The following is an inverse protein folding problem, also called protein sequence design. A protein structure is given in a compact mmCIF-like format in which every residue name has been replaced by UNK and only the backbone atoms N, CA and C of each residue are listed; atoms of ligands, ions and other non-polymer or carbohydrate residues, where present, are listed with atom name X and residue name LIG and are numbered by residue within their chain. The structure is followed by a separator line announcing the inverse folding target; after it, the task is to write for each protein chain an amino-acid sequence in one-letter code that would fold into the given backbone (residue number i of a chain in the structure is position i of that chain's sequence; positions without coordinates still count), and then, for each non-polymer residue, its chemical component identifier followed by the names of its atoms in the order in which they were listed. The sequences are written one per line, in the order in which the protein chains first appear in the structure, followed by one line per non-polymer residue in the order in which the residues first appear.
data_IF_091502285362
#
_entry.id   IF_091502285362
#
_cell.length_a   1.000
_cell.length_b   1.000
_cell.length_c   1.000
_cell.angle_alpha   90.00
_cell.angle_beta   90.00
_cell.angle_gamma   90.00
#
_symmetry.space_group_name_H-M   'P 1'
#
loop_
_entity.id
_entity.type
_entity.pdbx_description
1 polymer ?
#
# COMPACT_ATOMS: atom_id res chain seq x y z
N UNK A 1 16.10 -3.35 23.79
CA UNK A 1 15.95 -3.00 21.80
C UNK A 1 14.37 -3.10 21.52
N UNK A 2 14.56 -2.51 20.78
CA UNK A 2 12.73 -1.64 20.19
C UNK A 2 12.23 -2.82 19.27
N UNK A 3 10.93 -3.38 19.97
CA UNK A 3 10.41 -4.36 19.32
C UNK A 3 10.37 -4.28 17.75
N UNK A 4 10.94 -4.81 16.86
CA UNK A 4 10.22 -4.52 15.09
C UNK A 4 8.91 -5.35 15.10
N UNK A 5 8.26 -4.45 13.95
CA UNK A 5 6.87 -4.29 13.81
C UNK A 5 6.48 -4.33 12.20
N UNK A 6 5.99 -5.42 11.91
CA UNK A 6 5.09 -4.93 10.33
C UNK A 6 3.50 -5.02 10.55
N UNK A 7 3.39 -4.48 9.60
CA UNK A 7 1.63 -5.05 9.53
C UNK A 7 1.12 -5.59 8.00
N UNK A 8 0.29 -6.65 7.73
CA UNK A 8 -0.80 -6.61 6.83
C UNK A 8 -1.64 -5.86 6.78
N UNK A 9 -1.59 -4.34 5.58
CA UNK A 9 -2.84 -3.93 5.34
C UNK A 9 -3.46 -3.95 4.14
N UNK A 10 -4.83 -5.24 4.16
CA UNK A 10 -5.46 -5.67 2.96
C UNK A 10 -7.18 -4.10 2.91
N UNK A 11 -7.39 -3.90 1.98
CA UNK A 11 -8.68 -3.19 1.93
C UNK A 11 -9.53 -4.07 1.38
N UNK A 12 -10.93 -3.69 2.19
CA UNK A 12 -12.19 -4.68 2.46
C UNK A 12 -12.96 -4.58 1.27
N UNK A 13 -12.34 -3.51 0.28
CA UNK A 13 -12.81 -3.29 -1.02
C UNK A 13 -12.72 -3.85 -2.07
N UNK A 14 -11.44 -4.74 -2.15
CA UNK A 14 -11.00 -5.32 -3.13
C UNK A 14 -10.99 -6.95 -2.95
N UNK A 15 -11.49 -7.53 -3.51
CA UNK A 15 -11.03 -9.32 -3.31
C UNK A 15 -10.03 -9.69 -3.05
N UNK A 16 -8.93 -10.30 -2.18
CA UNK A 16 -7.59 -10.67 -2.55
C UNK A 16 -7.41 -11.22 -3.59
N UNK A 17 -6.05 -11.31 -3.87
CA UNK A 17 -5.71 -12.15 -5.32
C UNK A 17 -4.15 -12.95 -4.68
N UNK A 18 -3.73 -13.55 -6.13
CA UNK A 18 -2.44 -14.40 -5.63
C UNK A 18 -1.69 -13.26 -5.71
N UNK A 19 -1.27 -12.03 -6.06
CA UNK A 19 -0.16 -10.98 -5.83
C UNK A 19 -0.41 -11.01 -4.13
N UNK A 20 -1.67 -10.13 -3.22
CA UNK A 20 -1.53 -10.38 -2.66
C UNK A 20 -1.09 -11.64 -1.29
N UNK A 21 -1.37 -12.73 -1.68
CA UNK A 21 -1.06 -13.42 -1.29
C UNK A 21 0.27 -14.19 -0.89
N UNK A 22 1.29 -13.50 -2.06
CA UNK A 22 2.72 -13.57 -2.26
C UNK A 22 3.24 -12.33 -1.55
N UNK A 23 2.78 -10.99 -1.31
CA UNK A 23 3.13 -10.06 -0.08
C UNK A 23 3.22 -10.56 0.80
N UNK A 24 1.56 -10.88 1.36
CA UNK A 24 1.80 -11.10 2.65
C UNK A 24 2.55 -12.24 2.99
N UNK A 25 2.68 -13.49 2.16
CA UNK A 25 3.10 -14.36 2.84
C UNK A 25 4.76 -14.01 3.35
N UNK A 26 5.20 -13.63 2.50
CA UNK A 26 6.77 -13.31 2.40
C UNK A 26 6.60 -12.08 3.38
N UNK A 27 5.97 -11.29 4.09
CA UNK A 27 6.10 -10.06 5.16
C UNK A 27 5.91 -11.18 6.34
N UNK A 28 4.66 -12.06 6.49
CA UNK A 28 4.40 -12.81 7.79
C UNK A 28 5.74 -13.94 7.80
N UNK A 29 6.63 -14.36 6.73
CA UNK A 29 7.61 -15.31 6.71
C UNK A 29 8.74 -14.57 7.29
N UNK A 30 8.89 -13.17 6.86
CA UNK A 30 9.66 -12.21 6.90
C UNK A 30 9.71 -11.59 8.80
N UNK A 31 8.46 -11.62 9.36
CA UNK A 31 8.36 -11.43 10.70
C UNK A 31 8.77 -12.91 11.72
N UNK A 32 7.92 -13.64 11.72
CA UNK A 32 8.56 -14.96 12.14
C UNK A 32 9.57 -15.05 11.81
N UNK A 33 10.60 -15.07 10.92
CA UNK A 33 11.85 -15.34 10.97
C UNK A 33 12.97 -14.75 11.88
N UNK A 34 12.67 -13.00 11.83
CA UNK A 34 13.23 -12.37 12.34
C UNK A 34 13.03 -11.81 13.85
N UNK A 35 11.76 -12.13 14.11
CA UNK A 35 10.75 -12.11 15.87
C UNK A 35 9.98 -10.91 15.76
N UNK A 36 9.57 -10.54 14.57
CA UNK A 36 9.03 -9.13 14.18
C UNK A 36 7.30 -9.30 14.72
N UNK A 37 6.87 -8.50 15.49
CA UNK A 37 5.57 -8.79 15.70
C UNK A 37 4.38 -7.98 14.57
N UNK A 38 3.72 -8.47 14.03
CA UNK A 38 2.86 -8.81 12.64
C UNK A 38 1.70 -8.45 12.70
N UNK A 39 1.43 -7.17 12.63
CA UNK A 39 -0.06 -7.28 13.43
C UNK A 39 -1.15 -7.04 11.69
N UNK A 40 -2.74 -7.14 11.91
CA UNK A 40 -3.61 -7.07 10.68
C UNK A 40 -4.14 -5.84 11.14
N UNK A 41 -4.07 -4.85 9.69
CA UNK A 41 -4.46 -3.32 9.58
C UNK A 41 -6.11 -3.66 9.09
N UNK A 42 -7.06 -3.60 8.51
CA UNK A 42 -7.81 -3.16 7.74
C UNK A 42 -8.03 -1.94 6.42
N UNK A 43 -7.37 -1.46 5.66
CA UNK A 43 -7.89 0.07 5.22
C UNK A 43 -9.23 -0.05 4.60
N UNK A 44 -10.15 0.91 5.55
CA UNK A 44 -11.63 0.16 5.38
C UNK A 44 -12.10 1.79 4.97
N UNK A 45 -11.34 2.88 5.27
CA UNK A 45 -11.36 4.06 4.76
C UNK A 45 -12.19 4.52 3.27
N UNK A 46 -12.17 3.31 2.24
CA UNK A 46 -12.95 3.65 0.77
C UNK A 46 -14.03 3.61 0.84
N UNK A 47 -15.27 4.69 0.51
CA UNK A 47 -15.98 4.05 0.24
C UNK A 47 -17.77 3.89 1.01
N UNK A 48 -18.83 4.24 0.61
CA UNK A 48 -20.04 4.33 1.84
C UNK A 48 -20.46 3.23 2.12
N UNK A 49 -19.56 1.79 2.40
CA UNK A 49 -19.95 0.59 2.29
C UNK A 49 -18.91 -0.04 2.74
N UNK A 50 -18.26 -0.51 3.89
CA UNK A 50 -17.56 -1.16 4.51
C UNK A 50 -18.24 -2.42 4.67
N UNK A 51 -18.17 -3.74 3.58
CA UNK A 51 -18.73 -5.02 3.72
C UNK A 51 -18.12 -5.64 5.28
N UNK A 52 -18.62 -5.84 6.38
CA UNK A 52 -18.27 -6.79 6.83
C UNK A 52 -17.47 -8.40 6.85
N UNK A 53 -18.71 -8.74 5.74
CA UNK A 53 -18.18 -9.67 5.45
C UNK A 53 -16.82 -9.84 4.43
N UNK A 54 -16.76 -9.39 3.57
CA UNK A 54 -15.36 -8.96 3.23
C UNK A 54 -14.20 -8.52 4.15
N UNK A 55 -14.29 -8.19 5.44
CA UNK A 55 -13.19 -8.49 6.56
C UNK A 55 -13.08 -9.92 6.83
N UNK A 56 -14.20 -10.47 7.30
CA UNK A 56 -14.47 -11.68 7.34
C UNK A 56 -14.18 -12.91 6.39
N UNK A 57 -13.88 -12.64 5.50
CA UNK A 57 -13.29 -13.47 4.29
C UNK A 57 -12.08 -13.27 3.99
N UNK A 58 -11.62 -11.90 4.37
CA UNK A 58 -10.19 -11.50 4.38
C UNK A 58 -9.55 -12.54 5.56
N UNK A 59 -10.27 -12.54 6.64
CA UNK A 59 -9.67 -13.32 7.51
C UNK A 59 -9.62 -14.74 7.45
N UNK A 60 -10.56 -15.45 7.12
CA UNK A 60 -10.96 -16.89 6.77
C UNK A 60 -9.68 -17.03 6.00
N UNK A 61 -9.66 -16.40 4.94
CA UNK A 61 -8.36 -16.70 3.74
C UNK A 61 -7.13 -16.37 4.03
N UNK A 62 -6.34 -15.60 4.79
CA UNK A 62 -5.07 -15.64 5.79
C UNK A 62 -4.74 -16.62 6.61
N UNK A 63 -6.28 -17.36 7.13
CA UNK A 63 -5.85 -18.08 8.01
C UNK A 63 -5.53 -19.49 7.62
N UNK A 64 -6.53 -19.51 6.58
CA UNK A 64 -6.28 -20.79 5.60
C UNK A 64 -5.32 -21.13 4.69
N UNK A 65 -4.80 -19.97 4.39
CA UNK A 65 -3.49 -19.76 4.15
C UNK A 65 -2.13 -19.99 4.70
N UNK A 66 -2.56 -20.34 6.33
CA UNK A 66 -1.66 -20.22 7.35
C UNK A 66 -0.52 -19.11 8.02
N UNK A 67 -1.55 -17.90 7.43
CA UNK A 67 -0.73 -16.78 7.89
C UNK A 67 -1.60 -16.14 9.04
N UNK A 68 -0.84 -16.18 10.35
CA UNK A 68 -1.33 -15.89 11.32
C UNK A 68 -0.84 -14.31 11.82
N UNK A 69 -1.85 -13.74 12.19
CA UNK A 69 -0.87 -12.48 12.77
C UNK A 69 -1.07 -12.35 14.40
N UNK A 70 -0.44 -11.26 14.70
CA UNK A 70 -0.37 -11.04 16.85
C UNK A 70 -1.54 -10.09 16.90
N UNK A 71 -2.44 -10.32 17.95
CA UNK A 71 -3.19 -9.47 18.50
C UNK A 71 -4.86 -9.38 17.71
N UNK A 72 -5.25 -8.66 17.71
CA UNK A 72 -6.54 -8.16 17.46
C UNK A 72 -6.38 -7.48 15.85
N UNK A 73 -7.09 -7.76 14.95
CA UNK A 73 -7.03 -7.04 13.34
C UNK A 73 -7.76 -5.74 14.13
N UNK A 74 -7.26 -4.54 13.47
CA UNK A 74 -7.86 -3.30 13.74
C UNK A 74 -8.47 -2.83 12.16
N UNK A 75 -9.11 -1.38 12.74
CA UNK A 75 -10.16 -1.35 11.95
C UNK A 75 -9.75 0.55 11.25
N UNK A 76 -8.84 0.96 10.49
CA UNK A 76 -8.87 2.48 10.27
C UNK A 76 -9.94 3.17 10.76
N UNK A 77 -11.45 2.89 10.35
CA UNK A 77 -12.63 3.80 10.37
C UNK A 77 -12.91 3.98 11.99
N UNK A 78 -12.53 2.93 12.82
CA UNK A 78 -12.52 3.13 14.90
C UNK A 78 -11.82 4.43 15.14
N UNK A 79 -11.09 5.01 14.27
CA UNK A 79 -10.34 6.36 15.13
C UNK A 79 -10.43 7.31 13.98
N UNK A 80 -11.26 7.93 13.39
CA UNK A 80 -10.65 9.07 12.43
C UNK A 80 -10.47 10.63 13.20
N UNK A 81 -10.45 10.60 14.08
CA UNK A 81 -10.26 11.44 15.22
C UNK A 81 -8.31 11.94 15.00
N UNK A 82 -7.67 10.97 15.30
CA UNK A 82 -6.26 11.10 14.74
C UNK A 82 -5.86 11.75 13.19
N UNK A 83 -6.03 11.21 12.11
CA UNK A 83 -6.16 12.02 11.34
C UNK A 83 -6.40 13.30 10.46
N UNK A 84 -7.64 13.79 11.82
CA UNK A 84 -8.15 14.86 11.49
C UNK A 84 -6.88 15.80 11.99
N UNK A 85 -6.84 15.38 13.69
CA UNK A 85 -5.81 16.05 14.29
C UNK A 85 -4.17 16.29 13.62
N UNK A 86 -3.98 15.13 12.64
CA UNK A 86 -2.81 14.92 11.95
C UNK A 86 -2.98 16.05 11.20
N UNK A 87 -3.87 16.10 9.84
CA UNK A 87 -4.23 17.43 9.20
C UNK A 87 -4.17 18.91 9.88
N UNK A 88 -4.86 19.07 11.18
CA UNK A 88 -4.17 20.56 11.52
C UNK A 88 -3.29 20.54 11.75
N UNK A 89 -2.20 19.65 12.32
CA UNK A 89 -1.29 19.95 12.95
C UNK A 89 -0.10 19.92 11.58
N UNK A 90 -0.39 19.60 10.13
CA UNK A 90 0.12 19.91 8.69
C UNK A 90 0.16 21.18 8.53
N UNK A 91 -1.31 21.53 8.80
CA UNK A 91 -2.30 23.46 8.63
C UNK A 91 -0.79 24.35 9.39
N UNK A 92 -1.35 23.74 10.84
CA UNK A 92 -0.28 24.56 11.27
C UNK A 92 1.42 24.94 11.05
N UNK A 93 2.01 23.97 10.51
CA UNK A 93 3.34 23.12 9.94
C UNK A 93 3.41 24.17 8.16
N UNK A 94 2.20 24.99 7.95
CA UNK A 94 2.39 25.13 6.41
C UNK A 94 2.90 24.39 5.36
N UNK A 95 2.63 22.89 5.39
CA UNK A 95 2.80 21.80 5.27
C UNK A 95 1.79 21.05 4.12
N UNK A 96 0.50 22.13 3.55
CA UNK A 96 -0.66 21.74 2.72
C UNK A 96 -1.16 22.54 2.31
N UNK A 97 -2.38 22.57 1.67
CA UNK A 97 -2.97 23.41 1.23
C UNK A 97 -4.55 23.20 0.75
N UNK A 98 -5.64 23.86 1.14
CA UNK A 98 -7.21 23.17 0.72
C UNK A 98 -7.02 23.82 -1.02
N UNK A 99 -7.67 22.87 -1.60
CA UNK A 99 -7.87 22.78 -3.36
C UNK A 99 -9.41 22.60 -3.55
N UNK A 100 -9.36 23.68 -4.38
CA UNK A 100 -11.20 23.34 -4.72
C UNK A 100 -10.86 22.98 -6.05
N UNK A 101 -9.58 22.98 -7.20
CA UNK A 101 -9.66 22.07 -7.87
C UNK A 101 -10.38 20.72 -8.29
N UNK A 102 -10.97 20.36 -9.37
CA UNK A 102 -11.51 19.23 -10.04
C UNK A 102 -10.20 18.32 -10.38
N UNK A 103 -10.32 17.20 -10.86
CA UNK A 103 -9.35 16.62 -11.43
C UNK A 103 -8.91 17.20 -12.56
N UNK A 104 -10.31 17.13 -13.43
CA UNK A 104 -9.69 17.61 -15.07
C UNK A 104 -9.13 19.13 -14.79
N UNK A 105 -9.17 20.06 -14.26
CA UNK A 105 -8.49 21.01 -14.02
C UNK A 105 -7.23 21.57 -13.61
N UNK A 106 -7.14 19.71 -12.66
CA UNK A 106 -5.23 19.74 -12.32
C UNK A 106 -5.19 19.54 -13.85
N UNK A 107 -5.43 18.20 -14.11
CA UNK A 107 -4.71 17.59 -15.42
C UNK A 107 -4.64 18.65 -16.34
N UNK A 108 -5.66 19.45 -16.83
CA UNK A 108 -5.53 20.90 -17.32
C UNK A 108 -4.20 22.01 -16.62
N UNK A 109 -4.11 21.99 -15.93
CA UNK A 109 -3.38 23.25 -15.43
C UNK A 109 -1.66 22.74 -15.29
N UNK A 110 -1.55 21.17 -14.88
CA UNK A 110 -0.13 19.87 -15.44
C UNK A 110 0.16 20.48 -16.94
N UNK A 111 -0.71 20.59 -17.42
CA UNK A 111 -0.27 20.01 -19.37
C UNK A 111 0.84 21.53 -19.57
N UNK A 112 1.01 21.29 -20.56
CA UNK A 112 2.43 22.18 -21.41
C UNK A 112 1.41 23.09 -21.81
N UNK A 113 1.90 24.59 -21.42
CA UNK A 113 0.85 25.54 -22.71
C UNK A 113 0.92 25.76 -23.86
N UNK A 114 -0.69 25.24 -24.64
CA UNK A 114 -0.61 25.22 -26.16
C UNK A 114 -1.21 26.50 -26.44
N UNK A 115 -0.34 26.88 -27.50
CA UNK A 115 -0.86 27.97 -28.34
C UNK A 115 -2.35 28.32 -28.28
N UNK A 116 -3.16 29.28 -27.91
CA UNK A 116 -4.32 29.73 -27.92
C UNK A 116 -5.46 28.98 -26.56
N UNK A 117 -5.12 28.36 -25.42
CA UNK A 117 -5.86 28.12 -24.21
C UNK A 117 -6.61 29.53 -23.40
N UNK A 118 -7.81 29.40 -23.57
CA UNK A 118 -8.59 30.69 -23.33
C UNK A 118 -8.70 30.78 -21.75
N UNK A 119 -8.02 30.23 -21.21
CA UNK A 119 -8.41 30.07 -19.20
C UNK A 119 -7.22 30.41 -18.71
N UNK A 120 -5.79 30.74 -19.26
CA UNK A 120 -4.56 30.81 -18.46
C UNK A 120 -4.53 29.42 -17.28
N UNK A 121 -2.90 29.37 -16.85
CA UNK A 121 -2.76 27.95 -16.20
C UNK A 121 -3.42 28.81 -15.05
N UNK A 122 -4.14 27.72 -14.47
CA UNK A 122 -4.59 27.67 -13.07
C UNK A 122 -3.42 27.21 -12.02
N UNK A 123 -3.30 28.03 -11.49
CA UNK A 123 -2.13 27.71 -10.09
C UNK A 123 -2.73 26.78 -9.78
N UNK A 124 -1.91 25.59 -9.37
CA UNK A 124 -3.06 24.36 -7.83
C UNK A 124 -2.01 24.90 -6.96
N UNK A 125 -1.09 25.32 -6.64
CA UNK A 125 -0.38 25.41 -5.26
C UNK A 125 -0.18 26.91 -5.28
N UNK A 126 -1.36 27.63 -4.16
CA UNK A 126 -1.16 28.77 -3.67
C UNK A 126 0.36 29.50 -3.31
N UNK A 127 0.57 30.57 -3.86
CA UNK A 127 1.67 31.19 -3.32
C UNK A 127 2.06 32.00 -2.09
N UNK A 128 1.26 32.21 -1.18
CA UNK A 128 1.24 32.41 0.30
C UNK A 128 0.55 31.27 0.91
N UNK A 129 0.93 30.05 1.14
CA UNK A 129 0.40 28.92 2.07
C UNK A 129 -0.50 29.48 3.34
N UNK A 130 0.04 30.20 3.87
CA UNK A 130 0.03 30.47 5.38
C UNK A 130 -1.41 31.87 5.09
N UNK A 131 -1.56 32.65 4.21
CA UNK A 131 -2.22 33.58 3.89
C UNK A 131 -3.41 32.83 3.40
N UNK A 132 -3.23 31.43 2.48
CA UNK A 132 -4.24 30.86 2.45
C UNK A 132 -4.89 29.93 3.21
N UNK A 133 -4.47 29.05 3.82
CA UNK A 133 -4.68 28.83 4.83
C UNK A 133 -5.37 29.14 6.29
N UNK A 134 -6.29 29.96 6.03
CA UNK A 134 -6.50 30.66 7.97
C UNK A 134 -6.74 29.73 8.77
N UNK A 135 -7.55 28.49 8.96
CA UNK A 135 -7.94 27.27 9.29
C UNK A 135 -8.12 26.07 8.66
N UNK A 136 -8.39 24.95 9.77
CA UNK A 136 -9.26 23.85 8.97
C UNK A 136 -10.98 24.33 9.04
N UNK A 137 -11.48 24.28 7.84
CA UNK A 137 -12.84 24.35 7.49
C UNK A 137 -13.74 23.08 7.09
N UNK A 138 -14.71 22.35 6.85
CA UNK A 138 -15.26 21.47 6.77
C UNK A 138 -15.39 21.61 5.18
N UNK A 139 -15.04 22.73 4.70
CA UNK A 139 -16.22 22.62 3.00
C UNK A 139 -15.42 22.10 2.06
N UNK A 140 -16.26 21.02 1.34
CA UNK A 140 -16.43 19.86 0.47
C UNK A 140 -14.98 20.35 -0.37
N UNK A 141 -13.50 20.55 0.08
CA UNK A 141 -12.67 20.33 -0.78
C UNK A 141 -11.51 19.79 -0.40
N UNK A 142 -10.34 19.03 -1.36
CA UNK A 142 -9.59 18.06 -1.35
C UNK A 142 -8.17 18.87 -0.43
N UNK A 143 -7.63 18.52 0.58
CA UNK A 143 -6.07 19.18 0.89
C UNK A 143 -5.27 18.30 0.57
N UNK A 144 -4.23 18.98 -0.22
CA UNK A 144 -3.06 18.86 -0.63
C UNK A 144 -1.82 18.80 0.10
N UNK A 145 -0.82 18.06 0.37
CA UNK A 145 0.18 18.04 1.15
C UNK A 145 1.74 18.52 -0.11
N UNK A 146 2.00 19.55 0.42
CA UNK A 146 3.21 20.37 -0.49
C UNK A 146 4.61 19.95 -0.46
N UNK A 147 5.12 19.09 -1.81
CA UNK A 147 6.40 18.37 -1.74
C UNK A 147 7.16 19.60 -1.72
N UNK A 148 8.39 19.33 -1.13
CA UNK A 148 9.80 19.82 -1.48
C UNK A 148 9.90 19.36 -2.68
N UNK A 149 10.32 20.79 -3.26
CA UNK A 149 10.99 20.88 -4.54
C UNK A 149 12.91 21.10 -4.11
N UNK A 150 13.00 19.50 -4.27
CA UNK A 150 13.99 18.15 -3.84
C UNK A 150 14.27 17.55 -4.19
N UNK A 151 15.19 16.27 -4.80
CA UNK A 151 15.28 15.12 -4.78
C UNK A 151 14.77 14.45 -3.96
N UNK A 152 13.86 13.58 -3.82
CA UNK A 152 13.88 12.88 -2.81
C UNK A 152 14.40 11.21 -2.45
N UNK A 153 15.63 11.35 -1.94
CA UNK A 153 16.09 10.12 -1.90
C UNK A 153 15.12 9.07 -0.57
N UNK A 154 15.07 7.77 -1.23
CA UNK A 154 14.88 6.85 -0.78
C UNK A 154 15.44 5.51 -0.56
N UNK A 155 15.91 5.18 0.73
CA UNK A 155 16.45 3.70 0.98
C UNK A 155 16.21 2.79 1.17
N UNK A 156 15.57 1.50 -0.13
CA UNK A 156 14.53 0.28 0.03
C UNK A 156 15.47 -1.08 0.65
N UNK A 157 15.28 -1.70 1.15
CA UNK A 157 15.98 -2.76 1.95
C UNK A 157 16.12 -4.29 0.95
N UNK A 158 15.46 -3.71 0.16
CA UNK A 158 15.58 -4.92 -1.10
C UNK A 158 16.04 -4.55 -2.61
N UNK A 159 15.44 -3.05 -3.10
CA UNK A 159 15.93 -2.58 -4.20
C UNK A 159 16.64 -1.54 -4.52
N UNK A 160 17.36 -1.00 -3.09
CA UNK A 160 18.58 -0.34 -2.40
C UNK A 160 18.30 1.45 -2.63
N UNK A 161 19.27 2.19 -2.95
CA UNK A 161 18.56 3.60 -2.99
C UNK A 161 17.81 3.85 -4.32
N UNK A 162 17.03 4.45 -3.96
CA UNK A 162 16.04 5.22 -5.31
C UNK A 162 16.31 6.35 -5.17
N UNK A 163 15.75 6.98 -6.34
CA UNK A 163 15.49 9.11 -6.37
C UNK A 163 14.77 9.26 -6.94
N UNK A 164 13.66 10.17 -6.37
CA UNK A 164 13.06 10.98 -6.93
C UNK A 164 13.02 12.21 -7.34
N UNK A 165 12.52 12.60 -8.51
CA UNK A 165 12.57 13.85 -8.94
C UNK A 165 10.99 14.49 -9.53
N UNK A 166 10.59 16.22 -9.49
CA UNK A 166 9.48 16.49 -10.11
C UNK A 166 7.95 15.31 -9.41
N UNK A 167 8.28 14.93 -7.94
CA UNK A 167 7.33 14.36 -7.16
C UNK A 167 5.77 15.89 -7.31
N UNK A 168 4.66 15.58 -7.60
CA UNK A 168 3.56 16.03 -7.57
C UNK A 168 3.12 16.30 -6.24
N UNK A 169 2.41 17.63 -5.52
CA UNK A 169 1.45 17.65 -4.57
C UNK A 169 0.64 16.76 -4.90
N UNK A 170 0.32 15.61 -3.45
CA UNK A 170 -1.11 15.14 -3.67
C UNK A 170 -1.68 15.09 -2.51
N UNK A 171 -3.07 14.37 -2.83
CA UNK A 171 -4.11 14.51 -1.58
C UNK A 171 -4.06 13.81 -0.48
N UNK A 172 -3.93 14.56 0.41
CA UNK A 172 -3.38 13.90 2.22
C UNK A 172 -5.44 13.95 2.62
N UNK A 173 -6.35 14.80 2.25
CA UNK A 173 -7.55 14.84 2.81
C UNK A 173 -8.55 15.01 2.14
N UNK A 174 -9.60 14.35 1.70
CA UNK A 174 -10.62 14.23 0.36
C UNK A 174 -11.90 15.57 0.11
N UNK A 175 -12.34 15.99 -0.57
CA UNK A 175 -13.52 16.71 -0.09
C UNK A 175 -14.52 15.89 0.41
N UNK A 176 -14.80 14.57 0.83
CA UNK A 176 -15.54 13.60 1.11
C UNK A 176 -15.40 13.68 2.61
N UNK A 177 -14.76 14.60 3.06
CA UNK A 177 -13.95 14.69 5.17
C UNK A 177 -13.94 13.24 4.98
N UNK A 178 -12.51 12.72 4.31
CA UNK A 178 -12.14 11.55 4.49
C UNK A 178 -10.54 11.67 4.70
N UNK A 179 -9.55 11.03 5.40
CA UNK A 179 -8.45 11.07 4.73
C UNK A 179 -7.81 10.32 3.87
N UNK A 180 -7.00 11.20 2.77
CA UNK A 180 -6.46 9.93 1.76
C UNK A 180 -5.33 9.00 2.38
N UNK A 181 -5.35 7.78 1.51
CA UNK A 181 -4.56 6.67 1.54
C UNK A 181 -3.02 7.65 2.20
N UNK A 182 -2.27 8.15 1.66
CA UNK A 182 -0.94 8.58 2.19
C UNK A 182 -1.25 8.95 3.03
N UNK A 183 -2.02 9.89 3.84
CA UNK A 183 -2.13 10.42 5.05
C UNK A 183 -2.54 9.22 5.87
N UNK A 184 -3.64 8.56 5.69
CA UNK A 184 -3.69 7.32 6.47
C UNK A 184 -2.64 6.04 7.20
N UNK A 185 -1.97 6.00 5.84
CA UNK A 185 -1.17 4.94 5.84
C UNK A 185 0.12 5.46 7.17
N UNK A 186 0.54 6.24 7.06
CA UNK A 186 1.25 7.26 7.40
C UNK A 186 1.19 7.44 9.09
N UNK A 187 -0.02 7.83 9.25
CA UNK A 187 -0.49 8.14 10.90
C UNK A 187 -0.80 6.87 11.26
N UNK A 188 -0.98 5.49 10.81
CA UNK A 188 -1.70 4.27 11.27
C UNK A 188 -0.20 3.48 11.48
N UNK A 189 0.70 3.81 10.56
CA UNK A 189 2.35 3.19 10.83
C UNK A 189 2.74 4.00 11.61
N UNK A 190 3.01 5.19 12.19
CA UNK A 190 3.18 5.37 13.06
C UNK A 190 2.75 5.24 14.72
N UNK A 191 1.22 5.49 14.81
CA UNK A 191 0.73 5.13 15.66
C UNK A 191 0.59 3.64 16.18
N UNK A 192 0.64 2.89 15.33
CA UNK A 192 1.13 1.78 15.50
C UNK A 192 2.54 0.76 15.47
N UNK A 193 3.00 2.09 15.69
CA UNK A 193 4.48 1.77 15.81
C UNK A 193 5.34 0.70 14.89
N UNK A 194 5.13 0.39 13.61
CA UNK A 194 5.44 -0.41 12.53
C UNK A 194 6.80 0.58 11.70
N UNK A 195 8.17 0.01 12.11
CA UNK A 195 9.10 -0.45 11.76
C UNK A 195 9.78 -1.22 10.76
N UNK A 196 8.46 -1.67 10.00
CA UNK A 196 9.11 -2.41 8.48
C UNK A 196 7.87 -2.35 7.79
N UNK A 197 7.33 -1.86 6.46
CA UNK A 197 6.73 -1.88 5.67
C UNK A 197 7.03 -2.55 4.15
N UNK A 198 6.36 -3.85 4.11
CA UNK A 198 6.69 -4.14 3.47
C UNK A 198 5.57 -4.69 2.10
N UNK A 199 5.63 -4.52 1.07
CA UNK A 199 4.32 -3.92 0.31
C UNK A 199 4.95 -4.38 -1.52
N UNK A 200 4.02 -4.29 -2.38
CA UNK A 200 4.66 -4.28 -3.79
C UNK A 200 5.13 -3.27 -4.05
N UNK A 201 6.38 -3.73 -5.02
CA UNK A 201 6.99 -1.82 -5.90
C UNK A 201 6.80 -0.99 -6.44
N UNK A 202 5.36 -1.48 -6.39
CA UNK A 202 4.20 -0.02 -7.52
C UNK A 202 4.03 0.99 -6.57
N UNK A 203 4.01 0.64 -5.25
CA UNK A 203 4.00 1.98 -3.95
C UNK A 203 5.01 2.67 -3.26
N UNK A 204 6.45 1.94 -4.88
CA UNK A 204 7.70 3.17 -4.01
C UNK A 204 7.54 4.79 -4.19
N UNK A 205 7.24 5.16 -5.47
CA UNK A 205 6.40 6.66 -5.43
C UNK A 205 5.78 6.99 -4.45
N UNK A 206 4.79 6.19 -3.38
CA UNK A 206 4.36 6.39 -2.77
C UNK A 206 5.19 6.59 -1.28
N UNK A 207 6.04 5.76 -1.08
CA UNK A 207 7.02 5.66 -0.26
C UNK A 207 7.52 7.44 -0.07
N UNK A 208 8.06 7.55 -1.35
CA UNK A 208 8.79 8.98 -1.46
C UNK A 208 7.67 9.92 -0.85
N UNK A 209 6.53 9.96 -1.15
CA UNK A 209 5.47 11.01 -0.36
C UNK A 209 5.40 11.14 1.17
N UNK A 210 4.94 9.35 1.49
CA UNK A 210 4.97 8.70 3.15
C UNK A 210 6.26 9.58 3.24
N UNK A 211 7.49 9.22 3.20
CA UNK A 211 8.41 10.05 3.66
C UNK A 211 8.61 11.69 4.15
N UNK A 212 7.89 12.20 3.03
CA UNK A 212 7.80 13.41 3.10
C UNK A 212 7.12 14.16 4.79
N UNK A 213 6.00 13.33 4.26
CA UNK A 213 5.06 13.32 5.61
C UNK A 213 5.83 13.09 7.16
N UNK A 214 6.35 11.66 7.01
CA UNK A 214 7.36 11.60 8.15
C UNK A 214 8.13 12.63 8.84
N UNK A 215 8.91 13.13 7.72
CA UNK A 215 9.60 13.62 7.92
C UNK A 215 8.75 15.35 8.36
N UNK A 216 8.09 15.54 7.51
CA UNK A 216 7.14 17.38 8.63
C UNK A 216 6.69 17.02 9.69
N UNK A 217 6.11 15.53 10.16
CA UNK A 217 5.51 15.64 11.43
C UNK A 217 6.32 15.41 12.61
N UNK A 218 8.45 15.25 12.16
CA UNK A 218 9.29 14.37 12.88
C UNK A 218 8.85 13.26 13.96
N UNK A 219 8.30 12.31 12.89
CA UNK A 219 8.11 10.96 12.67
C UNK A 219 9.38 10.36 12.33
N UNK A 220 9.43 8.85 13.16
CA UNK A 220 10.34 7.92 12.80
C UNK A 220 9.55 7.45 11.76
N UNK A 221 10.62 7.42 10.25
CA UNK A 221 10.65 6.45 9.12
C UNK A 221 10.71 5.33 9.21
N UNK A 222 9.82 4.08 8.68
CA UNK A 222 9.94 2.45 8.65
C UNK A 222 11.29 2.19 7.36
N UNK A 223 11.56 0.90 7.79
CA UNK A 223 12.46 0.72 6.73
C UNK A 223 11.86 0.18 5.71
N UNK A 224 11.42 0.77 4.43
CA UNK A 224 11.06 0.11 3.54
C UNK A 224 11.37 -0.96 2.58
N UNK A 225 10.36 -2.46 2.31
CA UNK A 225 10.46 -3.44 1.60
C UNK A 225 9.81 -3.66 0.29
N UNK A 226 10.34 -2.77 -0.65
CA UNK A 226 9.44 -3.14 -2.12
C UNK A 226 9.28 -4.29 -3.00
N UNK A 227 8.63 -5.43 -2.66
CA UNK A 227 8.22 -6.56 -3.35
C UNK A 227 7.74 -6.51 -5.06
N UNK A 228 8.09 -7.44 -5.65
CA UNK A 228 8.32 -7.72 -6.64
C UNK A 228 6.63 -8.08 -6.90
N UNK A 229 5.86 -7.65 -8.01
CA UNK A 229 4.22 -7.95 -8.40
C UNK A 229 4.04 -8.96 -8.96
N UNK A 230 3.11 -10.05 -9.17
CA UNK A 230 2.55 -10.73 -9.57
C UNK A 230 1.94 -10.32 -11.03
N UNK A 231 2.33 -10.63 -12.10
CA UNK A 231 1.90 -9.95 -13.60
C UNK A 231 1.10 -11.09 -14.23
N UNK A 232 0.41 -11.03 -15.35
CA UNK A 232 0.37 -12.13 -16.50
C UNK A 232 1.26 -12.17 -17.45
N UNK A 233 1.24 -12.90 -18.12
CA UNK A 233 2.16 -12.74 -19.45
C UNK A 233 1.71 -11.87 -20.28
N UNK A 234 0.73 -10.51 -19.83
CA UNK A 234 0.71 -9.47 -21.21
C UNK A 234 1.65 -8.34 -20.37
N UNK A 235 2.36 -8.70 -19.37
CA UNK A 235 3.07 -7.51 -18.13
C UNK A 235 2.03 -6.73 -17.42
N UNK A 236 0.85 -6.55 -17.40
CA UNK A 236 -0.06 -5.99 -16.69
C UNK A 236 -0.44 -6.87 -15.51
N UNK A 237 -0.99 -6.06 -14.75
CA UNK A 237 -1.82 -6.77 -13.41
C UNK A 237 -2.57 -7.73 -13.14
N UNK A 238 -2.68 -8.88 -12.18
CA UNK A 238 -3.51 -9.83 -12.44
C UNK A 238 -4.97 -9.49 -12.22
N UNK A 239 -5.65 -9.14 -12.67
CA UNK A 239 -7.37 -9.00 -13.35
C UNK A 239 -8.11 -10.33 -13.40
N UNK A 240 -9.07 -9.65 -13.47
CA UNK A 240 -10.85 -11.03 -14.29
C UNK A 240 -9.66 -11.23 -15.52
N UNK A 241 -9.36 -10.81 -16.77
CA UNK A 241 -8.85 -10.85 -17.95
C UNK A 241 -7.85 -12.31 -17.51
N UNK A 242 -7.19 -12.41 -16.51
CA UNK A 242 -6.26 -13.76 -16.57
C UNK A 242 -6.60 -14.53 -15.98
N UNK A 243 -8.22 -14.80 -16.02
CA UNK A 243 -8.87 -15.82 -15.27
C UNK A 243 -8.87 -15.01 -13.76
N UNK A 244 -10.09 -16.24 -12.37
CA UNK A 244 -10.72 -15.63 -11.59
C UNK A 244 -9.31 -15.92 -10.40
N UNK A 245 -8.61 -14.83 -10.42
CA UNK A 245 -7.33 -15.12 -9.62
C UNK A 245 -7.73 -14.74 -8.03
N UNK A 246 -8.47 -14.57 -7.87
CA UNK A 246 -9.34 -13.94 -6.31
C UNK A 246 -9.01 -15.30 -5.70
N UNK A 247 -8.34 -15.32 -4.54
CA UNK A 247 -8.14 -16.48 -3.14
C UNK A 247 -9.29 -16.86 -2.70
N UNK A 248 -10.73 -16.03 -2.77
CA UNK A 248 -11.56 -16.32 -2.31
C UNK A 248 -12.38 -17.77 -3.56
N UNK A 249 -12.13 -17.49 -4.57
CA UNK A 249 -12.36 -18.17 -5.68
C UNK A 249 -11.97 -20.10 -5.46
N UNK A 250 -10.63 -20.11 -5.12
CA UNK A 250 -9.57 -20.75 -4.65
C UNK A 250 -10.51 -21.79 -3.47
N UNK A 251 -10.72 -21.06 -2.35
CA UNK A 251 -11.04 -21.59 -1.00
C UNK A 251 -12.57 -21.47 -1.50
N UNK A 252 -13.38 -21.20 -2.22
CA UNK A 252 -14.66 -21.95 -2.02
C UNK A 252 -14.68 -23.09 -3.01
N UNK A 253 -13.74 -23.28 -4.08
CA UNK A 253 -13.86 -24.49 -4.47
C UNK A 253 -12.81 -25.78 -3.70
N UNK A 254 -12.65 -25.60 -2.42
CA UNK A 254 -11.88 -26.52 -1.64
C UNK A 254 -10.59 -26.90 -2.31
N UNK A 255 -9.88 -26.24 -2.82
CA UNK A 255 -8.29 -26.16 -2.97
C UNK A 255 -7.87 -26.26 -2.11
N UNK A 256 -6.67 -26.70 -2.32
CA UNK A 256 -5.98 -27.18 -0.75
C UNK A 256 -4.66 -25.48 -1.15
N UNK A 257 -4.50 -25.12 0.56
CA UNK A 257 -3.71 -23.69 0.38
C UNK A 257 -2.36 -24.01 0.19
N UNK A 258 -1.82 -25.26 0.06
CA UNK A 258 -0.61 -25.45 0.01
C UNK A 258 0.11 -25.62 -1.64
N UNK A 259 -1.17 -25.73 -2.22
CA UNK A 259 -0.50 -25.62 -3.63
C UNK A 259 -0.33 -23.91 -4.49
N UNK A 260 -0.87 -23.09 -3.40
CA UNK A 260 -0.52 -21.56 -3.29
C UNK A 260 0.73 -21.18 -3.12
N UNK A 261 1.00 -21.99 -1.78
CA UNK A 261 2.26 -21.36 -1.16
C UNK A 261 3.20 -22.55 -1.61
N UNK A 262 3.25 -23.38 -2.30
CA UNK A 262 3.82 -23.96 -2.85
C UNK A 262 4.59 -23.44 -4.29
N UNK A 263 3.72 -22.77 -4.62
CA UNK A 263 3.51 -21.92 -6.14
C UNK A 263 3.91 -20.76 -5.60
N UNK A 264 3.86 -20.05 -4.61
CA UNK A 264 5.42 -18.77 -4.24
C UNK A 264 6.37 -19.11 -3.88
N UNK A 265 6.39 -20.27 -3.39
CA UNK A 265 7.65 -21.07 -2.90
C UNK A 265 8.80 -20.59 -4.32
N UNK A 266 7.95 -21.43 -5.24
CA UNK A 266 8.54 -21.38 -6.97
C UNK A 266 8.95 -20.05 -7.15
N UNK A 267 7.98 -19.12 -6.95
CA UNK A 267 7.96 -17.48 -7.46
C UNK A 267 9.20 -17.17 -7.04
N UNK A 268 9.38 -17.57 -5.37
CA UNK A 268 10.50 -16.89 -4.91
C UNK A 268 11.79 -17.69 -4.81
N UNK A 269 12.20 -18.33 -6.09
CA UNK A 269 13.20 -19.30 -6.13
C UNK A 269 13.32 -20.24 -5.51
N UNK A 270 12.59 -20.45 -4.47
CA UNK A 270 12.82 -21.57 -3.17
C UNK A 270 13.16 -23.45 -3.87
N UNK A 271 12.47 -23.39 -5.24
CA UNK A 271 12.09 -24.30 -5.16
C UNK A 271 12.17 -24.40 -6.83
N UNK A 272 12.41 -25.11 -8.17
CA UNK A 272 12.40 -25.12 -9.41
C UNK A 272 10.84 -25.64 -9.92
N UNK A 273 10.25 -26.71 -8.89
CA UNK A 273 9.22 -27.25 -9.32
C UNK A 273 8.04 -26.42 -8.47
N UNK A 274 6.56 -26.92 -9.01
CA UNK A 274 5.48 -26.74 -8.08
C UNK A 274 5.37 -27.73 -7.49
N UNK A 275 5.26 -27.59 -6.03
CA UNK A 275 5.01 -28.45 -5.34
C UNK A 275 4.20 -28.48 -3.77
N UNK A 276 3.20 -28.99 -3.32
CA UNK A 276 2.67 -28.38 -2.23
C UNK A 276 3.19 -27.70 -1.04
N UNK A 277 3.52 -26.77 -0.64
CA UNK A 277 4.33 -26.23 0.94
C UNK A 277 3.32 -25.85 1.58
N UNK A 278 3.42 -26.57 2.74
CA UNK A 278 3.14 -25.21 4.17
C UNK A 278 3.26 -24.01 4.00
N UNK A 279 2.69 -22.94 4.56
CA UNK A 279 3.19 -21.61 4.91
C UNK A 279 4.41 -22.16 5.95
N UNK A 280 4.20 -22.70 7.43
CA UNK A 280 5.19 -23.13 8.11
C UNK A 280 6.55 -23.95 7.77
N UNK A 281 6.38 -24.58 6.59
CA UNK A 281 7.56 -24.79 5.37
C UNK A 281 8.37 -23.49 4.29
N UNK A 282 7.28 -23.13 3.71
CA UNK A 282 7.82 -21.77 3.72
C UNK A 282 8.74 -20.69 4.39
N UNK A 283 7.83 -20.45 5.91
CA UNK A 283 8.76 -19.65 6.80
C UNK A 283 10.06 -20.14 7.08
N UNK A 284 10.09 -21.18 7.07
CA UNK A 284 11.64 -22.20 7.66
C UNK A 284 12.35 -21.54 6.66
N UNK A 285 12.16 -21.93 5.38
CA UNK A 285 13.37 -22.24 3.99
C UNK A 285 13.35 -20.76 3.47
N UNK A 286 12.31 -19.79 3.56
CA UNK A 286 12.10 -18.76 2.77
C UNK A 286 13.54 -17.72 3.04
N UNK A 287 14.04 -17.18 2.30
CA UNK A 287 15.04 -16.01 2.12
C UNK A 287 15.17 -15.02 1.55
N UNK A 288 14.72 -13.45 1.64
CA UNK A 288 14.44 -12.51 1.55
C UNK A 288 15.80 -12.27 0.61
N UNK A 289 16.22 -12.10 0.66
CA UNK A 289 17.95 -11.67 0.21
C UNK A 289 17.95 -12.40 -0.96
N UNK A 290 17.48 -13.78 -0.63
CA UNK A 290 17.55 -14.35 -2.26
C UNK A 290 16.21 -14.45 -3.38
N UNK A 291 15.44 -13.62 -2.53
CA UNK A 291 14.60 -12.89 -3.86
C UNK A 291 14.48 -12.50 -4.71
N UNK A 292 14.04 -12.36 -6.03
CA UNK A 292 14.91 -11.68 -7.31
C UNK A 292 13.81 -10.31 -7.41
N UNK A 293 14.23 -9.17 -7.48
CA UNK A 293 13.59 -7.89 -7.32
C UNK A 293 12.59 -7.63 -8.98
N UNK A 294 12.48 -8.54 -9.98
CA UNK A 294 12.13 -8.71 -11.21
C UNK A 294 10.66 -9.39 -11.29
N UNK A 295 9.55 -8.81 -11.62
CA UNK A 295 8.17 -8.88 -11.58
C UNK A 295 8.43 -10.87 -12.19
N UNK A 296 7.22 -11.20 -10.85
CA UNK A 296 6.61 -12.59 -11.51
C UNK A 296 6.01 -12.45 -12.42
N UNK A 297 5.68 -13.62 -13.62
CA UNK A 297 5.13 -13.80 -14.90
C UNK A 297 3.72 -15.24 -13.78
N UNK A 298 2.81 -15.04 -13.72
CA UNK A 298 1.84 -15.62 -13.74
C UNK A 298 1.47 -16.68 -15.13
N UNK A 299 2.06 -17.63 -15.27
CA UNK A 299 2.12 -18.52 -16.04
C UNK A 299 0.76 -19.07 -16.62
N UNK A 300 0.56 -19.42 -17.99
CA UNK A 300 -0.92 -20.69 -18.22
C UNK A 300 -0.13 -21.72 -17.43
N UNK A 301 0.64 -22.53 -17.20
CA UNK A 301 0.98 -23.52 -16.55
C UNK A 301 1.00 -23.52 -14.72
N UNK A 302 1.42 -22.56 -13.97
CA UNK A 302 1.08 -21.82 -12.82
C UNK A 302 -0.39 -22.15 -12.87
N UNK A 303 -1.50 -21.76 -13.31
CA UNK A 303 -2.98 -21.71 -13.68
C UNK A 303 -3.59 -23.35 -13.58
N UNK A 304 -2.85 -23.88 -14.47
CA UNK A 304 -3.11 -25.24 -14.47
C UNK A 304 -2.81 -25.68 -13.48
N UNK A 305 -1.92 -25.97 -12.99
CA UNK A 305 -1.63 -26.24 -11.62
C UNK A 305 -1.98 -25.83 -10.33
N UNK A 306 -2.57 -24.47 -10.12
CA UNK A 306 -3.62 -24.51 -9.21
C UNK A 306 -4.86 -24.98 -9.21
N UNK A 307 -5.52 -25.73 -10.58
CA UNK A 307 -6.63 -25.86 -10.96
C UNK A 307 -6.94 -27.63 -10.99
N UNK A 308 -5.79 -28.32 -11.07
CA UNK A 308 -5.94 -29.99 -11.46
C UNK A 308 -6.06 -30.51 -10.14
#
# INVERSE_FOLDING_TARGET
MTVRRSRLAPSPTGSLHLGNACSFLINWAMARKNNWELILRMEDLVGPRIDLSSIKSTHAILTWLGIEWDGEPLLQSEDLAVYKKTLVRLIELSKVYHCKLTRKEIEQASSAPHAGDPYGKKEIRPSDVKLHNTKWDTEPTNWRFIVRDCTQDLHDELLGNTHFQHLNDFVVWTKNDMPAYQLAVVVDDARQGITDVVRGHDLIESAAWQSQIYTSLDLEEPNWWHLPLVIGEDGLRLAKRHGDTRLLTYYNNGMRPERIVGLIAKWCKMTTKREPLSATEFCQNFDIHSLATEDIIFTKEDKQWLLD
#
